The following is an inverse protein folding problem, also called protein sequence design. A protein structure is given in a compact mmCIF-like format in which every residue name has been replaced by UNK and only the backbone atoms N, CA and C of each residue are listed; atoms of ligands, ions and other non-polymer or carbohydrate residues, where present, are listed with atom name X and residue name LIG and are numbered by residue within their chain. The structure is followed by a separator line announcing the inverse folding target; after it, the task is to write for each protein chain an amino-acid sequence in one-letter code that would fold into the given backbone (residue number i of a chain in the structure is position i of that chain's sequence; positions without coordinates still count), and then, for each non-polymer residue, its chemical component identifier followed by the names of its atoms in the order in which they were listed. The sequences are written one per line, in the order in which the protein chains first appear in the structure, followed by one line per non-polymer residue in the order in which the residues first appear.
data_IF_448545393805
#
_entry.id   IF_448545393805
#
_cell.length_a   1.000
_cell.length_b   1.000
_cell.length_c   1.000
_cell.angle_alpha   90.00
_cell.angle_beta   90.00
_cell.angle_gamma   90.00
#
_symmetry.space_group_name_H-M   'P 1'
#
loop_
_entity.id
_entity.type
_entity.pdbx_description
1 polymer ?
#
# COMPACT_ATOMS: atom_id res chain seq x y z
N UNK A 1 25.65 5.41 -28.66
CA UNK A 1 24.53 4.99 -27.07
C UNK A 1 23.89 3.97 -27.76
N UNK A 2 24.07 2.51 -27.63
CA UNK A 2 23.12 1.94 -28.24
C UNK A 2 22.16 1.15 -27.46
N UNK A 3 21.45 2.10 -28.31
CA UNK A 3 19.46 1.52 -27.77
C UNK A 3 19.47 -0.30 -27.23
N UNK A 4 20.13 -0.65 -25.81
CA UNK A 4 19.38 -1.69 -25.81
C UNK A 4 18.21 -2.25 -26.54
N UNK A 5 17.35 -3.17 -26.95
CA UNK A 5 16.88 -4.00 -27.26
C UNK A 5 15.94 -4.00 -26.36
N UNK A 6 14.75 -3.24 -26.64
CA UNK A 6 13.48 -3.75 -25.66
C UNK A 6 13.07 -5.39 -25.17
N UNK A 7 13.79 -6.26 -25.50
CA UNK A 7 13.71 -7.48 -25.37
C UNK A 7 14.27 -8.33 -23.88
N UNK A 8 14.62 -7.22 -23.08
CA UNK A 8 15.73 -7.93 -21.97
C UNK A 8 15.49 -7.22 -20.62
N UNK A 9 13.95 -6.15 -21.07
CA UNK A 9 13.91 -5.82 -19.26
C UNK A 9 12.71 -6.56 -18.93
N UNK A 10 12.59 -6.93 -17.84
CA UNK A 10 11.75 -7.46 -17.03
C UNK A 10 9.97 -7.36 -17.04
N UNK A 11 9.09 -8.21 -16.57
CA UNK A 11 7.86 -7.66 -17.31
C UNK A 11 7.50 -6.43 -16.08
N UNK A 12 7.77 -6.15 -15.10
CA UNK A 12 6.79 -5.33 -14.22
C UNK A 12 7.63 -3.77 -14.52
N UNK A 13 8.52 -4.14 -15.25
CA UNK A 13 9.33 -2.54 -16.29
C UNK A 13 8.34 -2.42 -17.43
N UNK A 14 7.19 -2.92 -17.76
CA UNK A 14 7.36 -2.98 -19.11
C UNK A 14 5.72 -2.67 -18.82
N UNK A 15 4.90 -3.11 -18.02
CA UNK A 15 3.72 -3.20 -17.85
C UNK A 15 2.84 -1.78 -17.44
N UNK A 16 1.10 -2.04 -18.07
CA UNK A 16 0.22 -1.07 -17.36
C UNK A 16 -0.39 -1.39 -16.29
N UNK A 17 -0.70 -1.01 -14.97
CA UNK A 17 -1.06 -1.22 -13.70
C UNK A 17 -2.74 -0.23 -13.74
N UNK A 18 -3.40 -1.42 -13.41
CA UNK A 18 -4.51 -0.72 -13.34
C UNK A 18 -5.24 -1.20 -11.75
N UNK A 19 -5.02 -0.44 -10.98
CA UNK A 19 -5.82 -0.37 -10.05
C UNK A 19 -7.59 -0.72 -10.13
N UNK A 20 -7.95 -1.56 -9.55
CA UNK A 20 -10.05 -1.95 -8.90
C UNK A 20 -9.95 -1.54 -7.81
N UNK A 21 -10.94 -0.99 -7.44
CA UNK A 21 -11.29 -0.49 -5.81
C UNK A 21 -12.62 -1.67 -5.89
N UNK A 22 -12.29 -3.09 -5.38
CA UNK A 22 -13.34 -4.32 -5.10
C UNK A 22 -15.35 -3.65 -5.06
N UNK A 23 -15.18 -3.22 -4.32
CA UNK A 23 -16.58 -2.41 -3.68
C UNK A 23 -17.33 -1.85 -4.50
N UNK A 24 -16.60 -1.04 -5.63
CA UNK A 24 -16.94 -0.23 -6.34
C UNK A 24 -16.81 -0.13 -7.95
N UNK A 25 -16.55 -1.16 -8.17
CA UNK A 25 -16.11 -1.68 -9.82
C UNK A 25 -17.74 -2.23 -10.22
N UNK A 26 -17.46 -3.57 -9.98
CA UNK A 26 -18.79 -4.45 -10.64
C UNK A 26 -19.70 -5.58 -9.53
N UNK A 27 -20.91 -4.98 -8.55
CA UNK A 27 -21.63 -5.85 -8.84
C UNK A 27 -22.24 -6.99 -9.68
N UNK A 28 -22.49 -7.93 -9.01
CA UNK A 28 -22.81 -9.43 -9.63
C UNK A 28 -24.38 -10.09 -9.59
N UNK A 29 -24.36 -10.02 -8.01
CA UNK A 29 -25.31 -10.23 -7.08
C UNK A 29 -26.40 -9.23 -6.76
N UNK A 30 -26.57 -8.19 -7.24
CA UNK A 30 -26.96 -7.09 -6.89
C UNK A 30 -27.75 -6.45 -5.50
N UNK A 31 -26.63 -6.68 -4.71
CA UNK A 31 -26.43 -6.15 -3.03
C UNK A 31 -26.14 -5.17 -3.43
N UNK A 32 -25.51 -4.09 -4.06
CA UNK A 32 -25.05 -2.85 -4.24
C UNK A 32 -23.46 -3.03 -3.66
N UNK A 33 -22.97 -3.69 -4.01
CA UNK A 33 -21.59 -3.91 -3.42
C UNK A 33 -20.82 -4.95 -4.87
N UNK A 34 -19.46 -3.98 -5.15
CA UNK A 34 -18.79 -5.24 -6.11
C UNK A 34 -18.32 -6.12 -5.54
N UNK A 35 -17.86 -6.85 -6.40
CA UNK A 35 -17.37 -8.39 -6.23
C UNK A 35 -16.54 -8.98 -6.97
N UNK A 36 -15.90 -10.23 -6.64
CA UNK A 36 -15.33 -11.15 -7.29
C UNK A 36 -15.74 -11.42 -9.12
N UNK A 37 -17.05 -11.88 -8.53
CA UNK A 37 -17.91 -12.39 -10.05
C UNK A 37 -17.99 -11.08 -11.00
N UNK A 38 -18.13 -10.32 -10.60
CA UNK A 38 -17.85 -8.75 -11.13
C UNK A 38 -17.26 -8.55 -11.43
N UNK A 39 -15.92 -8.56 -11.11
CA UNK A 39 -14.72 -8.63 -11.58
C UNK A 39 -13.84 -8.91 -12.78
N UNK A 40 -14.32 -10.83 -12.47
CA UNK A 40 -14.41 -11.62 -13.36
C UNK A 40 -14.86 -11.14 -14.92
N UNK A 41 -15.98 -10.86 -15.04
CA UNK A 41 -17.42 -10.61 -16.14
C UNK A 41 -16.35 -9.35 -17.39
N UNK A 42 -15.58 -8.63 -16.28
CA UNK A 42 -15.17 -7.32 -16.79
C UNK A 42 -13.52 -7.47 -17.32
N UNK A 43 -13.15 -8.90 -17.34
CA UNK A 43 -11.46 -9.03 -17.12
C UNK A 43 -11.47 -8.82 -18.86
N UNK A 44 -11.97 -9.30 -19.94
CA UNK A 44 -12.16 -8.93 -21.79
C UNK A 44 -12.09 -7.39 -21.73
N UNK A 45 -12.91 -6.52 -20.91
CA UNK A 45 -13.14 -5.10 -21.18
C UNK A 45 -11.03 -4.77 -20.99
N UNK A 46 -10.78 -5.32 -19.67
CA UNK A 46 -9.22 -4.43 -19.26
C UNK A 46 -8.53 -5.01 -20.43
N UNK A 47 -8.66 -6.55 -20.85
CA UNK A 47 -8.03 -6.82 -21.59
C UNK A 47 -7.64 -6.20 -23.18
N UNK A 48 -9.01 -5.65 -23.75
CA UNK A 48 -9.28 -4.94 -24.65
C UNK A 48 -8.39 -3.48 -25.04
N UNK A 49 -8.77 -3.18 -23.17
CA UNK A 49 -8.33 -1.60 -22.91
C UNK A 49 -6.92 -1.72 -23.28
N UNK A 50 -6.02 -3.17 -23.09
CA UNK A 50 -4.34 -3.08 -23.08
C UNK A 50 -3.82 -2.61 -21.39
N UNK A 51 -4.89 -3.32 -20.45
CA UNK A 51 -4.27 -3.61 -19.39
C UNK A 51 -3.22 -5.05 -18.98
N UNK A 52 -2.17 -5.05 -18.88
CA UNK A 52 -1.53 -5.86 -18.62
C UNK A 52 -1.56 -6.66 -17.29
N UNK A 53 -1.62 -5.44 -16.10
CA UNK A 53 -1.41 -5.88 -14.82
C UNK A 53 -3.10 -5.16 -13.81
N UNK A 54 -3.52 -5.98 -12.79
CA UNK A 54 -4.79 -6.01 -12.50
C UNK A 54 -4.09 -5.78 -10.43
N UNK A 55 -4.19 -4.71 -10.21
CA UNK A 55 -3.87 -4.40 -8.84
C UNK A 55 -5.12 -4.27 -8.13
N UNK A 56 -5.40 -5.11 -6.92
CA UNK A 56 -6.82 -4.81 -6.11
C UNK A 56 -6.03 -4.44 -5.28
N UNK A 57 -7.01 -3.36 -4.42
CA UNK A 57 -7.05 -2.78 -3.06
C UNK A 57 -7.95 -4.07 -2.27
N UNK A 58 -7.49 -4.16 -0.98
CA UNK A 58 -7.59 -5.24 0.16
C UNK A 58 -8.82 -5.84 -0.38
N UNK A 59 -8.79 -7.21 -0.67
CA UNK A 59 -9.98 -8.23 -1.05
C UNK A 59 -10.11 -8.97 0.59
N UNK A 60 -8.96 -9.27 1.49
CA UNK A 60 -9.04 -9.87 2.98
C UNK A 60 -10.16 -9.93 4.03
N UNK A 61 -10.49 -11.04 4.19
CA UNK A 61 -11.17 -10.78 5.41
C UNK A 61 -10.77 -9.67 6.62
N UNK A 62 -11.82 -8.67 7.06
CA UNK A 62 -11.95 -7.60 7.39
C UNK A 62 -13.24 -7.15 8.05
N UNK A 63 -13.27 -6.16 8.57
CA UNK A 63 -14.36 -6.11 9.54
C UNK A 63 -15.40 -4.69 8.91
N UNK A 64 -14.27 -4.08 7.75
CA UNK A 64 -14.62 -3.23 6.76
C UNK A 64 -14.67 -1.49 7.75
N UNK A 65 -14.38 -1.77 8.83
CA UNK A 65 -13.82 -0.28 9.15
C UNK A 65 -13.15 0.69 8.61
N UNK A 66 -12.04 0.08 8.09
CA UNK A 66 -10.93 0.95 6.86
C UNK A 66 -11.31 0.18 5.89
N UNK A 67 -12.55 0.04 5.23
CA UNK A 67 -12.66 -0.50 4.12
C UNK A 67 -11.48 -1.80 3.27
N UNK A 68 -11.16 -3.10 3.93
CA UNK A 68 -10.49 -3.93 3.91
C UNK A 68 -8.78 -3.50 4.48
N UNK A 69 -8.58 -2.54 5.21
CA UNK A 69 -7.42 -2.18 5.32
C UNK A 69 -7.16 -2.64 7.25
N UNK A 70 -8.46 -2.83 7.43
CA UNK A 70 -8.34 -3.50 8.56
C UNK A 70 -8.54 -5.11 8.68
N UNK A 71 -7.09 -5.57 8.20
CA UNK A 71 -7.56 -7.00 8.00
C UNK A 71 -7.69 -8.52 9.38
N UNK A 72 -8.62 -9.06 9.44
CA UNK A 72 -8.90 -9.90 10.89
C UNK A 72 -8.82 -11.26 10.06
N UNK A 73 -8.13 -11.50 8.69
CA UNK A 73 -7.58 -12.98 8.21
C UNK A 73 -6.98 -12.68 7.03
N UNK A 74 -5.43 -12.78 7.22
CA UNK A 74 -4.85 -12.45 5.74
C UNK A 74 -4.87 -13.59 4.75
N UNK A 75 -5.76 -15.19 5.18
CA UNK A 75 -5.13 -15.79 4.19
C UNK A 75 -7.01 -16.38 3.66
N UNK A 76 -7.73 -15.62 4.00
CA UNK A 76 -9.17 -16.01 3.76
C UNK A 76 -9.70 -14.35 3.18
N UNK A 77 -10.59 -14.47 2.03
CA UNK A 77 -11.80 -13.44 1.35
C UNK A 77 -12.43 -12.78 1.71
N UNK A 78 -12.82 -11.56 1.92
CA UNK A 78 -13.99 -10.92 2.89
C UNK A 78 -15.38 -11.62 2.13
N UNK A 79 -16.64 -11.65 2.86
CA UNK A 79 -17.59 -12.60 2.35
C UNK A 79 -18.41 -11.82 1.35
N UNK A 80 -18.36 -10.28 1.67
CA UNK A 80 -18.95 -9.04 0.83
C UNK A 80 -18.40 -9.42 -0.62
N UNK A 81 -17.42 -9.99 -0.65
CA UNK A 81 -16.64 -9.99 -2.39
C UNK A 81 -16.48 -11.12 -2.69
N UNK A 82 -16.77 -12.48 -1.85
CA UNK A 82 -16.87 -13.59 -2.57
C UNK A 82 -16.10 -14.58 -1.45
N UNK A 83 -16.00 -15.95 -2.39
CA UNK A 83 -15.42 -16.51 -1.29
C UNK A 83 -13.87 -16.97 -1.86
N UNK A 84 -12.59 -18.35 -1.17
CA UNK A 84 -11.71 -18.32 -1.94
C UNK A 84 -11.61 -18.82 -3.36
N UNK A 85 -12.62 -19.73 -3.76
CA UNK A 85 -12.84 -20.20 -4.86
C UNK A 85 -13.31 -19.43 -5.85
N UNK A 86 -13.63 -18.46 -5.88
CA UNK A 86 -13.84 -17.02 -6.22
C UNK A 86 -12.75 -16.04 -6.67
N UNK A 87 -12.07 -16.38 -5.63
CA UNK A 87 -10.35 -15.67 -5.61
C UNK A 87 -9.93 -16.52 -6.90
N UNK A 88 -9.46 -17.93 -6.45
CA UNK A 88 -8.66 -18.84 -7.51
C UNK A 88 -8.73 -18.52 -8.58
N UNK A 89 -10.63 -18.80 -9.04
CA UNK A 89 -11.11 -18.45 -10.14
C UNK A 89 -10.60 -17.18 -10.84
N UNK A 90 -10.55 -15.67 -10.12
CA UNK A 90 -10.30 -14.77 -10.79
C UNK A 90 -8.87 -14.44 -11.22
N UNK A 91 -7.95 -15.50 -10.21
CA UNK A 91 -6.64 -15.23 -10.50
C UNK A 91 -6.15 -16.14 -11.53
N UNK A 92 -6.69 -17.69 -11.93
CA UNK A 92 -6.85 -18.36 -12.84
C UNK A 92 -7.17 -17.34 -14.50
N UNK A 93 -8.27 -16.83 -14.22
CA UNK A 93 -9.19 -15.93 -15.75
C UNK A 93 -8.25 -15.06 -15.60
N UNK A 94 -7.52 -14.03 -15.54
CA UNK A 94 -6.22 -12.98 -15.20
C UNK A 94 -5.49 -13.79 -15.91
N UNK A 95 -4.85 -14.64 -15.29
CA UNK A 95 -3.69 -15.54 -16.56
C UNK A 95 -3.86 -16.77 -17.67
N UNK A 96 -5.31 -16.63 -17.78
CA UNK A 96 -5.95 -17.24 -18.86
C UNK A 96 -6.05 -16.20 -19.99
N UNK A 97 -5.79 -14.95 -19.61
CA UNK A 97 -5.78 -13.45 -20.41
C UNK A 97 -4.17 -13.06 -20.72
N UNK A 98 -3.10 -13.73 -20.28
CA UNK A 98 -1.83 -13.12 -20.11
C UNK A 98 -1.67 -11.68 -19.55
N UNK A 99 -2.59 -12.03 -18.15
CA UNK A 99 -2.24 -10.64 -17.60
C UNK A 99 -1.53 -11.32 -16.32
N UNK A 100 -1.59 -9.89 -15.57
CA UNK A 100 -1.00 -10.31 -14.07
C UNK A 100 -1.79 -9.37 -12.68
N UNK A 101 -1.80 -10.28 -12.11
CA UNK A 101 -2.95 -9.91 -10.43
C UNK A 101 -1.69 -9.52 -9.31
N UNK A 102 -1.73 -8.24 -9.22
CA UNK A 102 -1.45 -8.51 -7.53
C UNK A 102 -2.11 -7.81 -6.37
N UNK A 103 -2.22 -8.37 -5.61
CA UNK A 103 -2.85 -7.96 -3.91
C UNK A 103 -2.56 -6.57 -3.45
N UNK A 104 -2.86 -6.11 -2.79
CA UNK A 104 -3.09 -5.15 -1.79
C UNK A 104 -2.35 -5.82 -0.19
N UNK A 105 -1.43 -5.81 0.06
CA UNK A 105 -1.06 -6.11 1.38
C UNK A 105 -0.73 -5.11 2.15
N UNK A 106 -1.59 -5.32 3.41
CA UNK A 106 -1.03 -4.48 4.49
C UNK A 106 -0.21 -5.00 5.56
N UNK A 107 0.85 -4.65 6.06
CA UNK A 107 1.77 -5.30 7.17
C UNK A 107 1.94 -5.14 8.18
N UNK A 108 1.79 -3.84 8.00
CA UNK A 108 1.96 -2.97 9.18
C UNK A 108 1.00 -3.38 10.61
N UNK A 109 -0.29 -3.81 10.97
CA UNK A 109 -1.32 -3.67 11.50
C UNK A 109 -1.66 -4.97 11.05
N UNK A 110 -2.91 -5.15 12.08
CA UNK A 110 -3.90 -6.38 12.14
C UNK A 110 -4.88 -5.59 12.45
N UNK A 111 -6.13 -6.03 12.15
CA UNK A 111 -7.54 -5.79 12.86
C UNK A 111 -7.35 -6.19 14.24
N UNK A 112 -8.30 -5.06 15.26
CA UNK A 112 -8.59 -5.51 16.33
C UNK A 112 -9.48 -6.67 16.64
N UNK A 113 -9.93 -7.12 15.55
CA UNK A 113 -10.83 -8.82 15.37
C UNK A 113 -9.66 -9.91 14.87
N UNK A 114 -8.62 -9.74 14.77
CA UNK A 114 -8.00 -10.67 14.51
C UNK A 114 -7.95 -11.29 15.21
N UNK A 115 -8.04 -13.10 15.22
CA UNK A 115 -7.43 -13.94 16.19
C UNK A 115 -6.38 -13.82 16.94
N UNK A 116 -5.19 -13.38 16.41
CA UNK A 116 -3.98 -12.77 16.71
C UNK A 116 -4.34 -11.91 17.86
N UNK A 117 -4.92 -10.50 17.65
CA UNK A 117 -5.08 -9.39 18.79
C UNK A 117 -5.67 -10.14 19.57
N UNK A 118 -7.09 -10.81 19.27
CA UNK A 118 -7.65 -11.38 20.42
C UNK A 118 -7.03 -12.16 21.52
N UNK A 119 -5.92 -13.33 21.11
CA UNK A 119 -5.05 -13.87 21.77
C UNK A 119 -4.16 -13.32 22.42
N UNK A 120 -3.16 -11.95 22.22
CA UNK A 120 -2.57 -11.06 22.89
C UNK A 120 -3.28 -10.10 23.73
N UNK A 121 -4.13 -10.05 23.95
CA UNK A 121 -5.35 -9.23 24.53
C UNK A 121 -5.67 -9.87 25.87
N UNK A 122 -5.95 -10.95 25.79
CA UNK A 122 -6.77 -11.97 26.94
C UNK A 122 -5.89 -12.25 27.87
N UNK A 123 -4.42 -11.42 27.83
CA UNK A 123 -3.75 -11.65 29.24
C UNK A 123 -2.18 -11.62 28.82
N UNK A 124 -1.46 -11.32 29.97
CA UNK A 124 -0.49 -10.52 29.42
C UNK A 124 0.92 -11.51 29.52
N UNK A 125 0.64 -12.78 29.49
CA UNK A 125 1.37 -14.22 29.44
C UNK A 125 0.84 -15.20 28.66
N UNK A 126 -0.18 -14.58 27.82
CA UNK A 126 -0.64 -15.25 26.43
C UNK A 126 0.87 -15.39 25.42
N UNK A 127 1.32 -16.56 25.06
CA UNK A 127 2.28 -16.75 23.87
C UNK A 127 2.25 -15.65 23.05
N UNK A 128 1.06 -14.95 22.34
CA UNK A 128 1.02 -14.28 21.46
C UNK A 128 1.49 -12.64 21.82
N UNK A 129 1.54 -12.18 23.13
CA UNK A 129 1.41 -10.96 23.90
C UNK A 129 2.44 -10.26 22.67
N UNK A 130 3.33 -10.80 23.03
CA UNK A 130 4.56 -9.71 22.17
C UNK A 130 4.26 -9.71 20.21
N UNK A 131 3.02 -10.31 20.07
CA UNK A 131 2.58 -10.24 18.62
C UNK A 131 2.65 -8.99 18.12
N UNK A 132 1.82 -8.03 19.28
CA UNK A 132 1.95 -6.61 18.91
C UNK A 132 2.55 -5.81 20.22
N UNK A 133 2.44 -4.74 19.72
CA UNK A 133 3.13 -3.55 20.62
C UNK A 133 2.66 -3.06 22.11
N UNK A 134 2.51 -3.57 23.29
CA UNK A 134 2.27 -3.01 24.59
C UNK A 134 3.40 -2.64 25.23
N UNK A 135 2.71 -1.66 26.44
CA UNK A 135 3.14 -1.21 27.23
C UNK A 135 2.91 -0.74 28.13
N UNK A 136 3.54 -0.35 29.59
CA UNK A 136 2.79 0.34 30.55
C UNK A 136 2.62 1.69 30.92
N UNK A 137 1.94 2.70 30.82
CA UNK A 137 2.03 3.51 31.47
C UNK A 137 3.23 4.66 31.94
N UNK A 138 3.95 5.88 31.95
CA UNK A 138 4.72 6.58 32.26
C UNK A 138 4.50 6.64 33.85
N UNK A 139 3.28 6.67 34.64
CA UNK A 139 2.69 7.04 36.06
C UNK A 139 2.45 5.57 36.80
N UNK A 140 2.54 6.02 38.19
CA UNK A 140 1.65 4.96 38.89
C UNK A 140 0.98 4.72 38.79
N UNK A 141 0.00 3.65 38.55
CA UNK A 141 -1.29 3.20 38.09
C UNK A 141 -1.36 3.22 36.28
N UNK A 142 -0.62 3.54 35.81
CA UNK A 142 -0.49 3.15 34.25
C UNK A 142 -1.12 4.61 33.47
N UNK A 143 -1.70 5.49 34.45
CA UNK A 143 -2.73 6.17 33.37
C UNK A 143 -2.35 7.56 32.62
N UNK A 144 -0.44 7.55 32.12
CA UNK A 144 0.57 8.57 31.46
C UNK A 144 0.28 7.68 30.55
N UNK A 145 0.41 7.70 29.07
CA UNK A 145 1.08 7.22 27.96
C UNK A 145 2.08 7.19 28.31
N UNK A 146 2.71 5.77 27.58
CA UNK A 146 4.11 5.28 27.70
C UNK A 146 5.29 6.56 27.10
N UNK A 147 5.07 7.20 25.74
CA UNK A 147 5.36 7.84 25.10
C UNK A 147 4.85 9.43 24.41
N UNK A 148 4.90 9.97 23.58
CA UNK A 148 4.93 11.45 22.94
C UNK A 148 4.25 10.61 21.59
N UNK A 149 3.87 9.51 21.12
CA UNK A 149 3.70 9.16 19.79
C UNK A 149 2.81 9.41 18.99
N UNK A 150 2.30 10.14 17.80
CA UNK A 150 0.71 10.12 17.61
C UNK A 150 0.76 9.35 16.34
N UNK A 151 -0.85 8.98 16.31
CA UNK A 151 -0.93 8.34 15.20
C UNK A 151 -1.04 9.50 13.81
N UNK A 152 -1.53 8.45 12.35
CA UNK A 152 -0.86 9.09 11.15
C UNK A 152 -2.15 9.65 11.22
N UNK A 153 -3.41 9.64 11.66
CA UNK A 153 -4.64 10.30 12.20
C UNK A 153 -5.08 11.26 13.06
N UNK A 154 -4.01 11.45 13.64
CA UNK A 154 -3.70 12.50 14.80
C UNK A 154 -4.17 12.01 15.86
N UNK A 155 -4.31 12.62 16.99
CA UNK A 155 -4.18 12.31 18.28
C UNK A 155 -3.34 10.99 18.91
N UNK A 156 -3.21 10.54 19.98
CA UNK A 156 -2.66 9.48 20.34
C UNK A 156 -2.61 8.16 19.78
N UNK A 157 -1.51 7.35 19.31
CA UNK A 157 -1.72 6.12 18.67
C UNK A 157 -1.66 5.28 19.89
N UNK A 158 -1.54 5.43 21.33
CA UNK A 158 -1.60 4.46 22.37
C UNK A 158 -2.84 4.58 22.53
N UNK A 159 -3.77 3.32 22.71
CA UNK A 159 -5.07 2.98 23.47
C UNK A 159 -5.07 1.86 24.52
N UNK A 160 -5.51 2.55 25.96
CA UNK A 160 -6.14 1.74 27.40
C UNK A 160 -6.25 0.57 26.98
N UNK A 161 -6.05 -0.39 27.39
CA UNK A 161 -6.53 -1.77 27.59
C UNK A 161 -6.73 -1.82 28.96
N UNK A 162 -8.17 -2.22 29.76
CA UNK A 162 -8.75 -2.29 30.73
C UNK A 162 -8.33 -3.40 30.89
N UNK A 163 -8.61 -4.30 30.29
CA UNK A 163 -8.07 -6.11 30.91
C UNK A 163 -6.74 -6.18 31.27
N UNK A 164 -5.60 -5.75 30.76
CA UNK A 164 -4.58 -6.04 30.98
C UNK A 164 -3.51 -4.96 31.93
N UNK A 165 -4.30 -3.75 31.85
CA UNK A 165 -4.12 -2.62 32.48
C UNK A 165 -2.44 -1.57 32.04
N UNK A 166 -2.68 -1.94 30.63
CA UNK A 166 -1.59 -1.64 29.51
C UNK A 166 -2.25 -0.92 28.36
N UNK A 167 -1.33 -0.19 27.91
CA UNK A 167 -1.51 0.65 26.29
C UNK A 167 -1.26 -0.12 25.14
N UNK A 168 -1.88 -0.66 24.44
CA UNK A 168 -1.05 -0.74 22.85
C UNK A 168 -1.10 0.30 21.84
N UNK A 169 -0.29 -0.24 21.33
CA UNK A 169 0.41 0.57 19.87
C UNK A 169 -0.45 0.95 18.86
N UNK A 170 -1.22 1.71 17.90
CA UNK A 170 -1.77 1.50 16.58
C UNK A 170 -1.66 3.47 15.72
N UNK A 171 -0.43 2.28 15.05
CA UNK A 171 0.32 4.20 14.08
C UNK A 171 -1.06 4.84 13.12
N UNK A 172 -2.17 4.03 12.95
CA UNK A 172 -3.58 4.42 11.97
C UNK A 172 -4.55 4.59 13.16
N UNK A 173 -5.52 3.62 13.03
CA UNK A 173 -7.36 3.89 13.55
C UNK A 173 -6.85 2.98 14.81
N UNK A 174 -7.47 3.54 16.40
CA UNK A 174 -7.30 2.50 17.09
C UNK A 174 -7.80 0.99 17.11
N UNK A 175 -8.80 0.75 16.20
CA UNK A 175 -8.90 -0.88 15.84
C UNK A 175 -7.97 -1.01 14.71
N UNK A 176 -6.80 -0.77 14.30
CA UNK A 176 -5.26 -1.28 13.50
C UNK A 176 -4.25 -1.40 14.44
N UNK A 177 -4.30 -2.00 15.27
CA UNK A 177 -3.13 -2.31 16.00
C UNK A 177 -1.77 -3.38 15.51
N UNK A 178 -0.81 -2.21 16.03
CA UNK A 178 0.64 -2.52 15.16
C UNK A 178 1.02 -3.88 15.38
N UNK A 179 1.55 -4.52 14.28
CA UNK A 179 2.15 -5.79 14.70
C UNK A 179 4.08 -5.68 15.42
N UNK A 180 4.30 -6.18 16.55
CA UNK A 180 5.80 -5.87 16.92
C UNK A 180 6.43 -6.99 15.79
N UNK A 181 6.89 -6.60 14.47
CA UNK A 181 7.86 -7.17 13.88
C UNK A 181 9.50 -7.19 14.14
N UNK A 182 9.96 -6.92 15.76
CA UNK A 182 11.32 -7.27 16.36
C UNK A 182 11.14 -8.52 17.03
N UNK A 183 9.22 -9.11 17.10
CA UNK A 183 9.30 -10.86 17.09
C UNK A 183 9.34 -11.59 15.98
N UNK A 184 10.67 -12.16 16.04
CA UNK A 184 10.66 -13.36 14.82
C UNK A 184 9.69 -13.81 14.53
N UNK A 185 8.74 -14.38 15.28
CA UNK A 185 7.38 -15.34 14.82
C UNK A 185 6.51 -14.42 14.15
N UNK A 186 6.43 -12.82 14.14
CA UNK A 186 5.61 -11.93 13.78
C UNK A 186 6.50 -11.96 12.26
N UNK A 187 7.23 -11.45 11.87
CA UNK A 187 8.08 -11.79 10.50
C UNK A 187 8.06 -12.51 10.02
N UNK A 188 8.52 -13.64 10.53
CA UNK A 188 7.64 -14.97 9.81
C UNK A 188 6.67 -15.11 9.31
N UNK A 189 5.53 -15.19 9.78
CA UNK A 189 4.36 -15.54 9.79
C UNK A 189 3.71 -14.33 8.62
N UNK A 190 4.34 -13.92 8.86
CA UNK A 190 4.17 -12.56 7.50
C UNK A 190 4.96 -12.40 6.17
N UNK A 191 6.30 -13.72 6.69
CA UNK A 191 6.32 -14.23 5.30
C UNK A 191 5.97 -15.09 4.91
N UNK A 192 5.48 -15.84 5.42
CA UNK A 192 4.63 -17.38 5.11
C UNK A 192 3.40 -16.93 4.67
N UNK A 193 2.75 -15.77 5.13
CA UNK A 193 1.08 -15.22 3.89
C UNK A 193 1.38 -14.69 2.81
N UNK A 194 3.10 -13.87 2.45
CA UNK A 194 3.40 -13.60 1.63
C UNK A 194 3.25 -14.89 0.61
N UNK A 195 4.05 -16.28 0.91
CA UNK A 195 4.61 -17.28 -0.18
C UNK A 195 2.84 -18.06 -0.04
N UNK A 196 2.03 -17.79 1.17
CA UNK A 196 0.51 -18.52 0.80
C UNK A 196 0.21 -17.97 -0.60
N UNK A 197 0.24 -16.79 -0.09
CA UNK A 197 -0.49 -15.57 -1.85
C UNK A 197 0.48 -16.22 -3.03
N UNK A 198 1.49 -16.61 -2.64
CA UNK A 198 2.49 -16.42 -4.00
C UNK A 198 2.44 -18.09 -4.69
N UNK A 199 2.39 -18.84 -3.73
CA UNK A 199 2.08 -20.48 -4.02
C UNK A 199 0.43 -20.43 -5.31
N UNK A 200 -0.53 -19.39 -4.74
CA UNK A 200 -1.55 -19.74 -5.29
C UNK A 200 -1.77 -18.86 -6.98
N UNK A 201 -0.67 -18.05 -7.00
CA UNK A 201 0.00 -17.75 -8.26
C UNK A 201 -0.27 -15.78 -8.35
N UNK A 202 -0.30 -15.53 -7.39
CA UNK A 202 -0.16 -13.88 -6.98
C UNK A 202 0.88 -13.68 -7.19
N UNK A 203 0.78 -12.37 -8.58
CA UNK A 203 2.37 -12.15 -9.34
C UNK A 203 3.35 -11.30 -8.27
N UNK A 204 2.50 -10.46 -7.56
CA UNK A 204 3.24 -9.35 -6.71
C UNK A 204 2.28 -8.76 -6.02
N UNK A 205 2.96 -7.98 -4.80
CA UNK A 205 2.11 -7.26 -4.14
C UNK A 205 2.33 -5.42 -4.10
N UNK A 206 1.58 -4.81 -3.72
CA UNK A 206 1.49 -3.31 -3.27
C UNK A 206 1.13 -3.29 -2.01
N UNK A 207 2.38 -3.06 -1.40
CA UNK A 207 2.44 -2.89 -0.20
C UNK A 207 2.26 -1.31 0.52
N UNK A 208 1.06 -1.48 1.59
CA UNK A 208 0.65 -0.34 2.40
C UNK A 208 1.89 -0.07 3.09
N UNK A 209 1.66 1.52 3.03
CA UNK A 209 2.68 2.52 3.96
C UNK A 209 3.35 1.90 4.78
N UNK A 210 4.65 0.83 3.83
CA UNK A 210 5.54 0.13 4.28
C UNK A 210 6.52 0.39 5.15
N UNK A 211 6.61 1.88 4.87
CA UNK A 211 7.43 2.81 6.00
C UNK A 211 7.51 2.67 7.48
N UNK A 212 6.28 1.97 8.11
CA UNK A 212 5.82 2.29 9.36
C UNK A 212 5.78 0.67 10.14
N UNK A 213 6.51 -0.26 9.25
CA UNK A 213 6.43 -1.34 9.68
C UNK A 213 7.47 -1.58 11.33
N UNK A 214 8.46 -0.55 11.57
CA UNK A 214 9.50 -1.29 12.49
C UNK A 214 9.42 0.59 13.44
N UNK A 215 9.00 0.66 14.45
CA UNK A 215 8.66 1.67 15.68
C UNK A 215 10.53 1.44 16.62
N UNK A 216 10.69 2.50 17.23
CA UNK A 216 12.36 2.17 18.05
C UNK A 216 12.18 1.67 19.02
N UNK A 217 12.99 0.71 19.35
CA UNK A 217 13.01 -0.22 20.60
C UNK A 217 13.07 0.18 22.04
N UNK A 218 13.35 2.17 21.94
CA UNK A 218 13.87 2.15 23.26
C UNK A 218 12.34 3.10 23.74
N UNK A 219 11.39 3.13 22.64
CA UNK A 219 10.38 3.79 22.88
C UNK A 219 10.87 5.05 22.97
N UNK A 220 11.75 5.83 22.28
CA UNK A 220 11.64 7.26 22.67
C UNK A 220 10.72 8.37 22.20
N UNK A 221 10.53 9.05 22.76
CA UNK A 221 9.88 10.41 22.10
C UNK A 221 10.31 11.11 21.12
N UNK A 222 9.34 10.86 20.03
CA UNK A 222 9.35 12.00 18.70
C UNK A 222 9.62 13.34 19.04
N UNK A 223 10.95 13.37 18.32
CA UNK A 223 11.57 15.09 18.64
C UNK A 223 10.40 15.97 17.64
N UNK A 224 10.07 17.55 18.61
CA UNK A 224 9.46 18.63 18.00
C UNK A 224 9.95 18.91 16.51
N UNK A 225 8.49 19.15 15.65
CA UNK A 225 8.35 19.76 14.68
C UNK A 225 7.63 21.24 14.59
N UNK A 226 7.87 21.93 13.97
CA UNK A 226 7.10 23.23 13.70
C UNK A 226 6.30 22.95 12.98
N UNK A 227 5.74 22.24 11.95
CA UNK A 227 4.79 21.34 11.30
C UNK A 227 3.73 20.51 11.76
N UNK A 228 2.23 21.17 11.43
CA UNK A 228 1.14 20.28 12.11
C UNK A 228 0.80 19.43 10.77
N UNK A 229 0.39 19.89 9.45
CA UNK A 229 -0.12 18.96 8.40
C UNK A 229 1.68 18.39 7.69
N UNK A 230 1.46 17.46 7.42
CA UNK A 230 2.16 16.92 6.46
C UNK A 230 2.61 17.30 5.10
N UNK A 231 3.72 16.89 4.11
CA UNK A 231 3.86 17.35 3.02
C UNK A 231 4.21 15.99 2.18
N UNK A 232 4.00 16.38 0.63
CA UNK A 232 4.41 15.31 -0.01
C UNK A 232 6.43 14.47 0.04
N UNK A 233 7.39 15.53 0.62
CA UNK A 233 8.15 15.36 0.56
C UNK A 233 8.81 14.93 2.44
N UNK A 234 7.56 15.23 3.10
CA UNK A 234 8.34 14.48 4.63
C UNK A 234 7.21 14.42 5.58
N UNK A 235 6.90 13.49 6.44
CA UNK A 235 5.82 13.23 7.32
C UNK A 235 5.46 13.67 8.77
N UNK A 236 6.37 14.83 8.63
CA UNK A 236 6.45 15.63 10.30
C UNK A 236 5.23 16.43 9.73
N UNK A 237 4.62 15.92 11.02
CA UNK A 237 2.86 15.92 11.16
C UNK A 237 2.46 16.37 12.58
N UNK A 238 1.46 17.07 12.90
CA UNK A 238 0.77 17.09 14.62
C UNK A 238 2.00 17.41 15.14
N UNK A 239 3.16 18.31 14.69
CA UNK A 239 4.26 18.73 15.88
C UNK A 239 5.15 17.95 15.83
N UNK A 240 5.53 16.89 15.08
CA UNK A 240 6.52 15.73 15.58
C UNK A 240 6.90 15.50 14.44
N UNK A 241 8.39 15.05 14.73
CA UNK A 241 9.34 14.58 13.88
C UNK A 241 9.19 13.11 14.23
N UNK A 242 8.35 12.56 13.42
CA UNK A 242 8.35 10.79 13.39
C UNK A 242 9.36 9.67 13.44
N UNK A 243 10.70 10.21 13.60
CA UNK A 243 11.60 9.52 13.02
C UNK A 243 11.60 7.96 13.88
N UNK A 244 10.83 7.78 15.06
CA UNK A 244 10.96 6.60 15.73
C UNK A 244 9.63 6.16 15.21
N UNK A 245 9.22 6.27 14.70
CA UNK A 245 7.54 5.51 14.32
C UNK A 245 7.50 5.59 12.44
N UNK A 246 8.61 6.30 11.97
CA UNK A 246 8.36 6.10 10.11
C UNK A 246 9.84 6.43 9.95
N UNK A 247 9.61 5.72 9.11
CA UNK A 247 10.91 5.39 8.27
C UNK A 247 12.52 4.73 9.17
N UNK A 248 11.93 4.22 9.86
CA UNK A 248 13.21 3.52 10.76
C UNK A 248 13.62 2.81 10.24
N UNK A 249 15.47 2.72 10.61
CA UNK A 249 16.63 1.94 9.76
C UNK A 249 16.29 0.53 9.36
N UNK A 250 15.35 -0.03 10.17
CA UNK A 250 15.16 -1.75 10.20
C UNK A 250 14.35 -2.07 9.00
N UNK A 251 13.23 -1.03 8.35
CA UNK A 251 12.61 -1.15 7.56
C UNK A 251 12.75 -1.05 6.58
N UNK A 252 13.86 -0.50 6.56
CA UNK A 252 15.04 -0.68 4.85
C UNK A 252 16.16 -2.20 5.02
N UNK A 253 16.02 -2.31 6.07
CA UNK A 253 16.65 -3.83 5.99
C UNK A 253 15.54 -4.83 6.03
N UNK A 254 14.09 -5.08 6.01
CA UNK A 254 13.40 -5.91 6.12
C UNK A 254 12.38 -5.84 4.67
N UNK A 255 12.77 -4.73 4.08
CA UNK A 255 12.22 -4.43 2.60
C UNK A 255 13.28 -5.53 1.72
N UNK A 256 14.36 -5.70 1.86
CA UNK A 256 15.46 -6.76 1.18
C UNK A 256 15.25 -8.13 1.65
N UNK A 257 15.24 -8.25 3.03
CA UNK A 257 14.59 -10.09 3.57
C UNK A 257 12.88 -10.26 2.55
N UNK A 258 12.11 -9.51 2.60
CA UNK A 258 10.96 -9.65 1.80
C UNK A 258 10.98 -9.78 0.65
N UNK A 259 12.28 -9.04 -0.16
CA UNK A 259 12.36 -9.11 -1.54
C UNK A 259 12.65 -10.16 -1.93
N UNK A 260 13.54 -10.92 -0.95
CA UNK A 260 14.54 -11.98 -0.80
C UNK A 260 13.16 -13.01 -0.63
N UNK A 261 11.99 -12.73 -0.27
CA UNK A 261 11.08 -13.84 0.01
C UNK A 261 10.44 -14.10 -1.55
N UNK A 262 10.17 -12.96 -2.84
CA UNK A 262 10.16 -13.25 -3.71
C UNK A 262 10.87 -13.47 -4.59
N UNK A 263 12.09 -13.51 -4.56
CA UNK A 263 13.00 -14.05 -5.72
C UNK A 263 13.15 -15.57 -5.17
N UNK A 264 12.28 -15.99 -4.17
CA UNK A 264 12.61 -17.70 -3.68
C UNK A 264 10.95 -18.05 -5.16
N UNK A 265 10.55 -17.18 -6.14
CA UNK A 265 9.62 -17.02 -7.11
C UNK A 265 10.55 -16.90 -8.30
N UNK A 266 10.77 -17.28 -9.41
CA UNK A 266 11.17 -16.47 -10.66
C UNK A 266 10.54 -16.59 -11.88
N UNK A 267 9.51 -17.64 -11.89
CA UNK A 267 9.05 -17.56 -13.23
C UNK A 267 7.40 -17.63 -13.16
N UNK A 268 6.57 -16.51 -13.45
CA UNK A 268 7.43 -15.51 -13.83
C UNK A 268 8.47 -14.83 -12.27
N UNK A 269 8.90 -13.40 -12.65
CA UNK A 269 9.38 -13.01 -11.62
C UNK A 269 8.37 -12.35 -10.82
N UNK A 270 8.41 -12.30 -9.37
CA UNK A 270 7.18 -11.84 -8.60
C UNK A 270 7.39 -10.20 -8.27
N UNK A 271 6.29 -9.22 -8.40
CA UNK A 271 7.05 -7.62 -8.27
C UNK A 271 6.25 -7.17 -6.65
N UNK A 272 6.91 -6.07 -6.52
CA UNK A 272 6.87 -5.56 -5.09
C UNK A 272 6.89 -3.60 -5.78
N UNK A 273 5.66 -3.09 -5.28
CA UNK A 273 5.67 -1.75 -5.24
C UNK A 273 5.18 -1.51 -3.60
N UNK A 274 5.97 -1.00 -3.29
CA UNK A 274 5.76 0.08 -1.53
C UNK A 274 4.99 1.67 -1.95
N UNK A 275 4.19 2.18 -1.35
CA UNK A 275 3.48 2.66 -0.85
C UNK A 275 4.31 3.71 0.37
N UNK A 276 4.58 4.45 0.39
CA UNK A 276 5.29 5.38 0.68
C UNK A 276 5.07 7.08 1.12
N UNK A 277 5.15 7.50 1.86
CA UNK A 277 5.33 8.98 1.87
C UNK A 277 6.66 9.46 1.94
N UNK A 278 7.38 9.78 1.24
CA UNK A 278 9.08 10.72 1.85
C UNK A 278 9.34 11.31 0.40
N UNK A 279 10.57 11.62 0.86
CA UNK A 279 11.53 12.64 0.09
C UNK A 279 12.13 11.07 -1.34
N UNK A 280 12.67 11.57 -2.25
CA UNK A 280 13.14 10.59 -3.09
C UNK A 280 14.33 9.81 -2.55
N UNK A 281 15.40 10.74 -2.11
CA UNK A 281 16.34 9.71 -1.56
C UNK A 281 15.82 8.51 -0.73
N UNK A 282 14.92 9.09 0.40
CA UNK A 282 13.97 7.68 1.30
C UNK A 282 13.55 6.48 0.43
N UNK A 283 12.53 6.82 -0.65
CA UNK A 283 12.06 5.95 -1.93
C UNK A 283 13.14 5.41 -2.47
N UNK A 284 13.57 5.78 -3.03
CA UNK A 284 15.24 5.48 -3.90
C UNK A 284 15.87 4.54 -2.88
N UNK A 285 15.88 4.34 -1.43
CA UNK A 285 16.75 3.77 -0.69
C UNK A 285 15.74 2.46 -0.33
N UNK A 286 14.36 2.39 -0.52
CA UNK A 286 13.61 1.48 -0.42
C UNK A 286 13.76 0.49 -1.24
N UNK A 287 13.85 0.98 -2.72
CA UNK A 287 13.99 -0.03 -3.41
C UNK A 287 15.31 -0.23 -3.90
N UNK A 288 16.11 -0.35 -2.93
CA UNK A 288 17.48 -0.53 -2.02
C UNK A 288 18.83 -0.63 -2.98
N UNK A 289 19.45 -1.19 -2.81
CA UNK A 289 21.35 -0.73 -3.51
C UNK A 289 20.95 -1.49 -5.03
N UNK A 290 21.66 -0.74 -5.86
CA UNK A 290 21.90 -1.45 -7.21
C UNK A 290 22.83 -2.79 -7.38
N UNK A 291 22.50 -3.58 -7.23
CA UNK A 291 23.02 -5.22 -7.41
C UNK A 291 23.89 -4.86 -8.70
N UNK A 292 23.40 -4.67 -9.73
CA UNK A 292 23.55 -4.53 -11.39
C UNK A 292 23.16 -3.99 -12.15
N UNK A 293 23.53 -3.04 -13.33
CA UNK A 293 22.92 -1.93 -13.97
C UNK A 293 21.23 -2.21 -14.25
N UNK A 294 21.05 -3.34 -14.22
CA UNK A 294 19.53 -3.92 -14.23
C UNK A 294 18.34 -3.88 -13.29
N UNK A 295 18.96 -3.96 -11.98
CA UNK A 295 18.48 -4.75 -10.94
C UNK A 295 18.92 -3.77 -9.49
N UNK A 296 17.77 -4.04 -8.51
CA UNK A 296 17.82 -3.58 -7.53
C UNK A 296 17.31 -4.74 -6.20
N UNK A 297 18.22 -4.80 -5.14
CA UNK A 297 18.00 -5.74 -3.62
C UNK A 297 16.83 -5.22 -2.78
N UNK A 298 15.81 -4.53 -3.54
CA UNK A 298 14.79 -3.96 -2.12
C UNK A 298 13.68 -3.97 -3.25
N UNK A 299 12.97 -2.57 -2.89
CA UNK A 299 11.20 -2.99 -3.72
C UNK A 299 11.50 -2.63 -5.27
N UNK A 300 10.66 -3.12 -6.04
CA UNK A 300 11.06 -3.10 -7.99
C UNK A 300 10.78 -1.83 -7.92
N UNK A 301 9.58 -1.10 -6.95
CA UNK A 301 9.05 0.24 -7.57
C UNK A 301 8.66 1.20 -5.78
N UNK A 302 8.95 2.57 -5.75
CA UNK A 302 7.80 3.11 -4.88
C UNK A 302 7.04 3.72 -5.79
N UNK A 303 5.45 4.05 -5.15
CA UNK A 303 5.08 5.50 -5.36
C UNK A 303 5.24 6.22 -5.80
N UNK A 304 5.26 7.58 -6.55
CA UNK A 304 5.71 8.38 -6.74
C UNK A 304 4.55 9.46 -6.66
N UNK A 305 4.22 9.95 -5.54
CA UNK A 305 2.99 10.74 -5.41
C UNK A 305 3.36 12.17 -6.19
N UNK A 306 4.36 12.57 -6.13
CA UNK A 306 4.59 13.80 -7.11
C UNK A 306 3.28 14.75 -8.15
N UNK A 307 3.07 13.11 -8.75
CA UNK A 307 2.44 13.44 -10.26
C UNK A 307 0.99 13.56 -9.62
N UNK A 308 0.62 12.97 -8.50
CA UNK A 308 -0.85 12.96 -8.22
C UNK A 308 -1.47 14.38 -7.94
N UNK A 309 -0.69 15.23 -8.09
CA UNK A 309 -1.32 16.55 -7.14
C UNK A 309 -0.89 17.61 -8.08
N UNK A 310 0.16 17.18 -9.33
CA UNK A 310 0.62 18.41 -10.15
C UNK A 310 -0.27 19.22 -10.71
N UNK A 311 -0.20 20.32 -10.97
CA UNK A 311 -1.11 21.20 -12.37
C UNK A 311 -0.85 20.65 -13.40
N UNK A 312 -1.46 20.46 -14.45
CA UNK A 312 -1.48 20.50 -15.96
C UNK A 312 -0.59 21.78 -16.38
N UNK A 313 0.74 21.99 -16.25
CA UNK A 313 1.61 22.92 -16.62
C UNK A 313 3.30 22.10 -16.89
N UNK A 314 3.38 22.88 -18.28
CA UNK A 314 4.63 22.63 -18.95
C UNK A 314 6.01 22.55 -18.16
N UNK A 315 6.29 23.55 -16.94
CA UNK A 315 7.82 23.88 -17.07
C UNK A 315 7.13 22.77 -15.50
N UNK A 316 5.90 22.35 -14.61
CA UNK A 316 5.89 21.43 -13.51
C UNK A 316 6.07 20.25 -14.27
N UNK A 317 5.84 19.77 -15.10
CA UNK A 317 5.37 18.18 -15.54
C UNK A 317 7.49 18.14 -16.47
N UNK A 318 8.10 19.20 -17.01
CA UNK A 318 9.23 19.15 -17.26
C UNK A 318 10.04 19.07 -16.10
N UNK A 319 10.21 19.56 -14.65
CA UNK A 319 10.41 19.70 -13.55
C UNK A 319 10.63 18.14 -13.06
N UNK A 320 9.24 17.53 -12.49
CA UNK A 320 9.11 16.51 -12.21
C UNK A 320 9.57 15.26 -13.10
N UNK A 321 9.64 15.34 -14.28
CA UNK A 321 10.39 14.50 -15.49
C UNK A 321 11.80 14.34 -15.14
N UNK A 322 12.28 15.55 -15.17
CA UNK A 322 13.96 15.65 -14.86
C UNK A 322 14.28 15.46 -13.26
N UNK A 323 13.49 15.02 -12.34
CA UNK A 323 13.88 14.93 -10.98
C UNK A 323 13.36 13.00 -11.04
N UNK A 324 12.51 12.68 -12.09
CA UNK A 324 12.43 11.19 -11.69
C UNK A 324 13.58 10.84 -13.19
N UNK A 325 13.79 10.99 -14.04
CA UNK A 325 14.76 10.90 -14.36
C UNK A 325 16.33 11.23 -14.01
N UNK A 326 16.55 12.22 -12.82
CA UNK A 326 17.80 12.18 -11.96
C UNK A 326 17.79 11.32 -10.85
N UNK A 327 16.34 11.24 -10.10
CA UNK A 327 16.75 10.19 -9.02
C UNK A 327 16.50 9.12 -9.20
N UNK A 328 15.51 8.46 -10.50
CA UNK A 328 15.01 6.55 -10.62
C UNK A 328 15.62 6.79 -12.27
N UNK A 329 16.69 6.97 -12.30
CA UNK A 329 17.60 6.14 -13.51
C UNK A 329 17.76 5.15 -13.33
N UNK A 330 17.83 4.40 -14.40
CA UNK A 330 18.23 2.30 -14.69
C UNK A 330 19.82 2.54 -13.67
N UNK A 331 19.26 1.46 -12.61
CA UNK A 331 18.33 0.24 -13.04
C UNK A 331 16.84 0.51 -12.33
N UNK A 332 17.15 1.76 -11.56
CA UNK A 332 15.94 2.35 -10.87
C UNK A 332 14.76 2.74 -11.87
N UNK A 333 13.20 2.51 -11.95
CA UNK A 333 12.44 2.82 -12.76
C UNK A 333 11.08 3.61 -11.80
N UNK A 334 10.68 4.95 -12.63
CA UNK A 334 9.67 5.88 -12.02
C UNK A 334 8.30 5.31 -12.24
N UNK A 335 7.32 5.58 -11.12
CA UNK A 335 6.04 5.02 -11.88
C UNK A 335 5.08 6.46 -11.78
N UNK A 336 4.31 6.38 -12.30
CA UNK A 336 3.34 7.35 -12.92
C UNK A 336 1.90 7.01 -12.29
N UNK A 337 1.29 7.87 -11.13
CA UNK A 337 0.41 7.96 -10.68
C UNK A 337 -0.56 9.26 -10.82
N UNK A 338 -1.92 9.42 -11.21
CA UNK A 338 -2.89 10.53 -11.68
C UNK A 338 -3.67 10.66 -10.82
N UNK A 339 -4.61 9.16 -10.05
CA UNK A 339 -5.15 9.21 -9.47
C UNK A 339 -5.13 7.60 -8.36
N UNK A 340 -5.54 7.72 -7.65
CA UNK A 340 -5.98 6.20 -6.59
C UNK A 340 -7.36 6.31 -5.95
N UNK A 341 -7.69 5.83 -4.72
CA UNK A 341 -8.69 5.41 -4.09
C UNK A 341 -9.06 6.46 -2.78
N UNK A 342 -7.60 6.66 -2.52
CA UNK A 342 -7.42 7.84 -1.20
C UNK A 342 -7.70 9.38 -1.90
N UNK A 343 -7.89 9.56 -3.39
CA UNK A 343 -7.65 10.78 -3.72
C UNK A 343 -8.84 11.51 -5.06
N UNK A 344 -9.24 12.45 -5.10
CA UNK A 344 -10.12 13.06 -5.42
C UNK A 344 -9.70 12.71 -7.22
N UNK A 345 -10.82 12.29 -8.31
CA UNK A 345 -10.55 11.67 -9.65
C UNK A 345 -10.01 12.96 -10.06
N UNK A 346 -8.67 11.97 -10.83
CA UNK A 346 -8.01 13.29 -11.91
C UNK A 346 -9.14 14.42 -12.67
N UNK A 347 -10.13 13.74 -13.30
CA UNK A 347 -10.64 14.55 -14.56
C UNK A 347 -11.05 15.57 -13.42
N UNK A 348 -11.72 15.63 -12.17
CA UNK A 348 -12.13 16.79 -11.40
C UNK A 348 -11.43 17.79 -11.28
N UNK A 349 -10.49 17.56 -10.39
CA UNK A 349 -9.12 17.99 -10.49
C UNK A 349 -8.44 19.27 -11.45
N UNK A 350 -8.65 17.99 -12.70
CA UNK A 350 -8.18 19.34 -14.29
C UNK A 350 -9.50 19.70 -14.24
N UNK A 351 -10.70 19.95 -14.06
CA UNK A 351 -11.84 20.83 -14.39
C UNK A 351 -13.16 20.35 -15.30
N UNK A 352 -12.87 18.92 -15.12
CA UNK A 352 -13.62 17.79 -15.67
C UNK A 352 -13.38 18.32 -17.19
N UNK A 353 -11.99 18.47 -18.16
CA UNK A 353 -12.03 18.69 -19.59
C UNK A 353 -11.53 17.71 -19.69
N UNK A 354 -12.16 17.23 -20.86
CA UNK A 354 -11.70 15.89 -21.62
C UNK A 354 -10.22 16.11 -22.28
N UNK A 355 -9.88 17.31 -22.96
CA UNK A 355 -8.91 17.86 -23.61
C UNK A 355 -7.71 17.42 -23.04
N UNK A 356 -7.86 18.34 -21.29
CA UNK A 356 -6.77 18.16 -20.06
C UNK A 356 -6.65 16.31 -20.00
N UNK A 357 -7.93 16.11 -19.63
CA UNK A 357 -7.81 14.06 -19.32
C UNK A 357 -6.76 13.61 -20.38
N UNK A 358 -7.07 13.59 -21.72
CA UNK A 358 -6.44 12.87 -22.91
C UNK A 358 -4.80 13.49 -22.54
N UNK A 359 -4.45 14.79 -22.06
CA UNK A 359 -3.28 15.42 -22.76
C UNK A 359 -2.30 14.69 -20.81
N UNK A 360 -2.95 14.47 -20.09
CA UNK A 360 -2.82 13.85 -19.05
C UNK A 360 -2.30 12.11 -19.35
N UNK A 361 -3.04 12.00 -19.61
CA UNK A 361 -3.23 9.96 -20.11
C UNK A 361 -1.92 10.17 -20.95
N UNK A 362 -2.01 11.15 -22.04
CA UNK A 362 -0.65 11.07 -23.31
C UNK A 362 0.59 10.61 -22.56
N UNK A 363 0.56 11.52 -21.19
CA UNK A 363 1.69 11.88 -20.34
C UNK A 363 2.42 10.74 -19.67
N UNK A 364 1.12 9.80 -18.62
CA UNK A 364 1.45 8.94 -18.32
C UNK A 364 1.58 7.47 -18.70
N UNK A 365 0.99 7.89 -20.19
CA UNK A 365 1.39 6.27 -21.53
C UNK A 365 2.86 6.32 -21.99
N UNK A 366 3.12 7.51 -22.16
CA UNK A 366 4.46 8.23 -22.89
C UNK A 366 5.45 8.21 -22.17
N UNK A 367 5.71 8.70 -21.14
CA UNK A 367 6.74 9.00 -19.85
C UNK A 367 7.25 7.65 -19.55
N UNK A 368 8.90 7.92 -19.54
CA UNK A 368 9.52 6.40 -19.14
C UNK A 368 9.18 6.45 -17.79
N UNK A 369 9.08 4.96 -17.19
CA UNK A 369 8.16 4.34 -16.04
C UNK A 369 6.99 3.56 -16.00
N UNK A 370 6.48 2.99 -15.19
CA UNK A 370 5.92 2.46 -15.05
C UNK A 370 4.06 3.08 -14.70
N UNK A 371 3.46 3.38 -15.95
CA UNK A 371 1.66 3.99 -15.40
C UNK A 371 1.02 2.83 -14.50
N UNK A 372 0.50 3.87 -13.30
CA UNK A 372 -0.23 3.39 -12.46
C UNK A 372 -1.88 3.79 -12.59
N UNK A 373 -2.92 3.53 -13.15
CA UNK A 373 -4.42 3.69 -13.32
C UNK A 373 -5.29 3.53 -12.58
N UNK A 374 -6.18 4.37 -12.08
CA UNK A 374 -7.28 4.28 -11.26
C UNK A 374 -8.30 3.73 -12.06
N UNK A 375 -9.06 2.94 -11.72
CA UNK A 375 -10.51 2.24 -12.55
C UNK A 375 -11.11 3.63 -12.33
N UNK A 376 -11.89 4.11 -13.95
CA UNK A 376 -12.79 5.25 -14.16
C UNK A 376 -12.28 6.39 -14.93
N UNK A 377 -10.41 6.34 -14.38
CA UNK A 377 -9.45 7.37 -15.45
C UNK A 377 -9.68 7.07 -16.82
N UNK A 378 -10.11 6.13 -17.79
CA UNK A 378 -9.95 5.69 -18.90
C UNK A 378 -11.30 6.08 -19.50
N UNK A 379 -12.05 6.44 -18.67
CA UNK A 379 -13.68 6.70 -18.99
C UNK A 379 -13.88 8.27 -18.65
N UNK A 380 -12.77 8.59 -18.06
CA UNK A 380 -13.08 10.11 -17.18
C UNK A 380 -14.03 9.79 -16.36
N UNK A 381 -14.29 8.87 -14.95
CA UNK A 381 -15.62 9.25 -14.23
C UNK A 381 -14.34 10.75 -13.57
N UNK A 382 -15.76 11.29 -12.80
CA UNK A 382 -15.67 12.34 -12.21
C UNK A 382 -16.04 12.25 -10.26
N UNK A 383 -15.57 12.71 -9.52
CA UNK A 383 -16.08 12.85 -8.22
C UNK A 383 -17.66 12.97 -8.22
N UNK A 384 -18.14 12.20 -7.70
CA UNK A 384 -19.61 12.94 -7.26
C UNK A 384 -19.33 13.62 -5.40
N UNK A 385 -20.31 14.33 -5.71
CA UNK A 385 -20.85 14.59 -4.38
C UNK A 385 -22.00 14.54 -3.44
N UNK A 386 -21.35 13.62 -2.51
CA UNK A 386 -22.45 13.19 -1.61
C UNK A 386 -22.44 13.38 -0.08
N UNK A 387 -23.64 13.66 0.33
CA UNK A 387 -23.61 14.44 1.72
C UNK A 387 -23.12 13.67 2.98
N UNK A 388 -22.13 14.13 3.58
CA UNK A 388 -21.21 13.18 4.88
C UNK A 388 -21.81 12.53 5.26
N UNK A 389 -23.23 12.65 5.91
CA UNK A 389 -23.99 11.64 6.53
C UNK A 389 -24.34 10.65 6.00
N UNK A 390 -24.26 10.50 4.52
CA UNK A 390 -24.65 9.48 4.06
C UNK A 390 -23.24 8.82 3.04
N UNK A 391 -22.46 9.33 2.82
CA UNK A 391 -20.91 9.12 2.15
C UNK A 391 -20.62 7.88 3.30
N UNK A 392 -20.76 6.55 2.66
CA UNK A 392 -19.13 5.84 2.89
C UNK A 392 -18.49 6.05 2.05
N UNK A 393 -17.46 6.06 2.41
CA UNK A 393 -16.18 5.88 2.25
C UNK A 393 -16.02 5.12 0.67
N UNK A 394 -15.71 5.33 -0.47
CA UNK A 394 -15.29 4.27 -1.18
C UNK A 394 -14.57 3.61 -0.59
#
# INVERSE_FOLDING_TARGET
MSISSNKDLPWWKKTTVYQIYPRSFKDSSGNGIGDLQGIITKLDYLQELGIETIWFSPIFSSPQRDHGYDVSDFRSISQEYGTMADCEKLIHEIHHREMYVMFDLVLNHTSDQHPWFQESKSSRNNPKRDWYIWRDGKKPGGKKLPNNWKAMVGGSGWHYDALTDQWYWAQFLPFQPDLNYRNPHVKREMFDTVRYWLDKGVDGFRLDIINTVFEDEAFQNNPFSRKFFPSDADDKSFFQNKIHTINHPDNFIFVKELRSVLDEYSDPERFLVGEISASFEILKRYCGNEENKTKTDGLHLAFLFKSLNAKLDASIFHKIISEYEQYFSEPYTPTWVFSNHDQMRRISKLGTDMVKAKLNATIQLTARGVPFIYYGEEIGISNHKLPLKTAEDP
#
